data_IF_843716918049
#
_entry.id   IF_843716918049
#
_cell.length_a   1.000
_cell.length_b   1.000
_cell.length_c   1.000
_cell.angle_alpha   90.00
_cell.angle_beta   90.00
_cell.angle_gamma   90.00
#
_symmetry.space_group_name_H-M   'P 1'
#
loop_
_entity.id
_entity.type
_entity.pdbx_description
1 polymer ?
#
# COMPACT_ATOMS: atom_id res chain seq x y z
N UNK A 1 1.07 1.09 2.10
CA UNK A 1 0.54 0.40 2.84
C UNK A 1 0.82 1.15 4.16
N UNK A 2 1.39 1.71 4.39
CA UNK A 2 1.84 2.08 6.15
C UNK A 2 1.96 0.90 6.66
N UNK A 3 2.81 0.17 6.11
CA UNK A 3 3.46 -1.17 6.71
C UNK A 3 4.79 -1.43 6.16
N UNK A 4 5.24 -1.84 6.78
CA UNK A 4 6.93 -1.77 6.62
C UNK A 4 6.67 -3.50 5.79
N UNK A 5 6.60 -3.64 4.75
CA UNK A 5 6.30 -4.46 3.85
C UNK A 5 7.81 -5.12 3.37
N UNK A 6 9.40 -4.56 3.68
CA UNK A 6 10.00 -4.57 3.39
C UNK A 6 11.26 -4.53 4.44
N UNK A 7 10.94 -4.82 5.64
CA UNK A 7 11.43 -4.85 7.01
C UNK A 7 11.34 -3.42 7.31
N UNK A 8 11.85 -3.29 8.90
CA UNK A 8 11.29 -2.25 9.59
C UNK A 8 11.97 -0.60 8.91
N UNK A 9 11.15 0.51 9.15
CA UNK A 9 11.52 1.82 7.84
C UNK A 9 11.43 2.28 9.31
N UNK A 10 12.43 3.46 9.68
CA UNK A 10 12.39 4.26 10.20
C UNK A 10 11.66 5.72 9.47
N UNK A 11 11.27 5.57 7.93
CA UNK A 11 10.91 6.63 7.60
C UNK A 11 9.18 6.95 7.96
N UNK A 12 8.92 5.15 7.82
CA UNK A 12 7.68 5.18 8.04
C UNK A 12 7.02 5.94 9.92
N UNK A 13 7.92 5.45 10.66
CA UNK A 13 8.05 5.85 12.27
C UNK A 13 7.83 7.40 11.94
N UNK A 14 8.94 8.25 11.39
CA UNK A 14 9.05 9.23 11.36
C UNK A 14 7.83 10.41 10.36
N UNK A 15 7.73 9.47 9.23
CA UNK A 15 6.72 10.49 8.13
C UNK A 15 5.67 9.22 8.05
N UNK A 16 4.44 9.06 8.57
CA UNK A 16 3.58 8.04 8.91
C UNK A 16 2.09 8.40 7.60
N UNK A 17 2.68 9.08 7.29
CA UNK A 17 1.15 9.93 5.46
C UNK A 17 2.21 9.44 4.27
N UNK A 18 1.60 9.58 3.34
CA UNK A 18 1.41 8.92 2.17
C UNK A 18 2.94 10.73 1.87
N UNK A 19 3.34 10.06 0.78
CA UNK A 19 4.35 10.79 -0.30
C UNK A 19 3.63 11.39 -0.78
N UNK A 20 3.91 12.79 -1.27
CA UNK A 20 4.15 13.91 -1.96
C UNK A 20 2.85 15.28 -1.25
N UNK A 21 2.81 16.26 -1.78
CA UNK A 21 2.24 17.16 -1.21
C UNK A 21 1.09 17.03 -0.44
N UNK A 22 -0.23 16.30 -1.02
CA UNK A 22 -0.80 15.87 -0.22
C UNK A 22 -0.88 14.58 0.59
N UNK A 23 0.18 14.30 0.79
CA UNK A 23 0.24 13.37 1.55
C UNK A 23 -0.15 13.77 2.99
N UNK A 24 0.07 14.55 3.80
CA UNK A 24 -0.59 15.19 5.16
C UNK A 24 -1.98 15.30 5.20
N UNK A 25 -3.16 16.27 3.83
CA UNK A 25 -4.25 16.13 3.61
C UNK A 25 -4.83 14.76 4.94
N UNK A 26 -5.85 15.47 4.92
CA UNK A 26 -7.12 14.73 5.45
C UNK A 26 -7.51 13.97 4.68
N UNK A 27 -7.36 12.20 4.46
CA UNK A 27 -7.52 11.44 3.99
C UNK A 27 -9.55 11.42 3.88
N UNK A 28 -10.06 11.25 2.60
CA UNK A 28 -11.20 10.84 2.18
C UNK A 28 -11.57 9.90 2.34
N UNK A 29 -13.30 9.26 3.13
CA UNK A 29 -12.94 7.79 3.91
C UNK A 29 -12.92 7.12 1.84
N UNK A 30 -12.24 6.29 1.96
CA UNK A 30 -12.21 5.03 1.29
C UNK A 30 -13.34 4.11 1.01
N UNK A 31 -13.55 3.72 -0.36
CA UNK A 31 -14.93 2.85 -0.54
C UNK A 31 -14.42 1.18 -0.36
N UNK A 32 -15.25 0.77 -0.42
CA UNK A 32 -14.66 -0.91 -0.37
C UNK A 32 -13.65 -1.43 -1.57
N UNK A 33 -13.63 -0.45 -2.63
CA UNK A 33 -13.11 -1.43 -3.21
C UNK A 33 -11.82 -0.82 -3.92
N UNK A 34 -11.55 1.11 -2.96
CA UNK A 34 -10.10 1.10 -2.81
C UNK A 34 -9.55 0.15 -1.75
N UNK A 35 -10.41 -0.19 -0.60
CA UNK A 35 -9.87 -0.80 0.83
C UNK A 35 -9.20 -2.35 0.18
N UNK A 36 -10.32 -3.35 -1.14
CA UNK A 36 -9.51 -4.24 -1.14
C UNK A 36 -8.92 -4.31 -2.28
N UNK A 37 -8.51 -2.89 -2.92
CA UNK A 37 -7.45 -2.40 -4.38
C UNK A 37 -6.31 -2.34 -3.32
N UNK A 38 -6.08 -2.14 -1.83
CA UNK A 38 -5.25 -1.50 -1.01
C UNK A 38 -4.79 -3.14 -0.83
N UNK A 39 -5.14 -3.90 -0.55
CA UNK A 39 -5.12 -5.74 -0.31
C UNK A 39 -4.20 -5.95 -1.16
N UNK A 40 -5.23 -6.21 -2.31
CA UNK A 40 -4.16 -6.71 -3.39
C UNK A 40 -2.88 -6.30 -4.23
N UNK A 41 -3.18 -4.81 -3.84
CA UNK A 41 -1.32 -4.09 -3.85
C UNK A 41 -0.19 -4.37 -3.10
N UNK A 42 -1.11 -5.30 -1.85
CA UNK A 42 -0.21 -5.07 -0.97
C UNK A 42 0.45 -6.59 -1.16
N UNK A 43 -0.22 -7.74 -0.86
CA UNK A 43 0.42 -8.66 -1.35
C UNK A 43 1.18 -8.85 -2.90
N UNK A 44 1.16 -7.83 -3.98
CA UNK A 44 1.64 -8.04 -5.10
C UNK A 44 3.05 -7.35 -5.01
N UNK A 45 2.95 -6.27 -4.08
CA UNK A 45 4.41 -5.50 -3.77
C UNK A 45 5.11 -6.34 -2.77
N UNK A 46 4.72 -6.76 -1.66
CA UNK A 46 5.69 -8.35 -0.49
C UNK A 46 5.89 -8.95 -1.35
N UNK A 47 5.40 -9.61 -2.26
CA UNK A 47 5.64 -10.76 -2.98
C UNK A 47 7.15 -10.32 -4.30
N UNK A 48 6.64 -9.25 -4.86
CA UNK A 48 7.32 -9.07 -5.93
C UNK A 48 7.03 -9.47 -7.18
N UNK A 49 5.67 -10.10 -7.24
CA UNK A 49 4.70 -10.41 -8.59
C UNK A 49 4.15 -9.09 -9.39
N UNK A 50 4.23 -9.31 -10.69
CA UNK A 50 3.35 -9.22 -11.61
C UNK A 50 2.24 -9.80 -11.78
N UNK A 51 1.49 -8.06 -12.18
CA UNK A 51 0.03 -8.48 -12.00
C UNK A 51 -0.71 -9.18 -13.50
N UNK A 52 -0.35 -9.73 -14.22
CA UNK A 52 -0.21 -11.06 -14.72
C UNK A 52 -0.54 -12.24 -14.17
N UNK A 53 1.16 -12.12 -13.25
CA UNK A 53 1.26 -13.65 -11.88
C UNK A 53 0.32 -13.91 -11.21
N UNK A 54 0.11 -12.47 -10.77
CA UNK A 54 -1.18 -12.53 -9.47
C UNK A 54 -2.04 -12.82 -9.45
N UNK A 55 -3.08 -12.14 -11.01
CA UNK A 55 -4.58 -12.94 -11.04
C UNK A 55 -4.15 -13.95 -11.78
N UNK A 56 -3.21 -15.07 -12.21
CA UNK A 56 -3.21 -16.41 -12.60
C UNK A 56 -3.01 -17.30 -11.59
N UNK A 57 -2.76 -16.64 -10.30
CA UNK A 57 -2.60 -17.70 -8.81
C UNK A 57 -3.81 -17.75 -8.07
N UNK A 58 -4.39 -16.12 -8.47
CA UNK A 58 -5.97 -15.48 -7.29
C UNK A 58 -6.31 -15.21 -7.88
#
# INVERSE_FOLDING_TARGET
FKEAIFGPSKALERKPYGPGQHGRSRFNRKSEYAIQLEEKQKAKYTYGLLEKQFRNLY
#
